data_IF_807816434787
#
_entry.id   IF_807816434787
#
_cell.length_a   1.000
_cell.length_b   1.000
_cell.length_c   1.000
_cell.angle_alpha   90.00
_cell.angle_beta   90.00
_cell.angle_gamma   90.00
#
_symmetry.space_group_name_H-M   'P 1'
#
loop_
_entity.id
_entity.type
_entity.pdbx_description
1 polymer ?
#
# COMPACT_ATOMS: atom_id res chain seq x y z
N UNK A 1 5.55 3.70 81.18
CA UNK A 1 6.18 3.42 79.96
C UNK A 1 6.33 2.02 79.27
N UNK A 2 5.54 1.03 80.26
CA UNK A 2 5.84 -0.67 79.25
C UNK A 2 4.54 -0.78 77.96
N UNK A 3 3.40 0.03 78.69
CA UNK A 3 2.45 -0.28 77.59
C UNK A 3 2.26 0.33 76.48
N UNK A 4 3.61 1.46 76.45
CA UNK A 4 3.25 2.63 75.14
C UNK A 4 4.04 1.86 74.13
N UNK A 5 4.93 0.96 74.63
CA UNK A 5 6.13 -0.16 73.42
C UNK A 5 5.26 -1.17 72.99
N UNK A 6 4.63 -1.51 73.97
CA UNK A 6 3.52 -2.64 73.62
C UNK A 6 2.75 -2.13 71.85
N UNK A 7 1.91 -1.07 71.83
CA UNK A 7 1.37 -0.28 70.77
C UNK A 7 2.34 0.59 70.04
N UNK A 8 3.33 0.43 70.07
CA UNK A 8 4.12 0.89 69.06
C UNK A 8 4.74 -0.06 68.00
N UNK A 9 4.60 -1.56 68.80
CA UNK A 9 5.14 -3.09 67.45
C UNK A 9 3.70 -3.09 66.64
N UNK A 10 2.77 -2.56 67.05
CA UNK A 10 1.38 -3.06 66.44
C UNK A 10 1.08 -2.15 65.08
N UNK A 11 1.79 -1.04 64.84
CA UNK A 11 1.92 -0.06 64.09
C UNK A 11 3.14 -0.15 63.20
N UNK A 12 3.53 -1.65 62.79
CA UNK A 12 4.40 -1.56 61.50
C UNK A 12 3.24 -1.40 60.31
N UNK A 13 3.45 -0.60 59.40
CA UNK A 13 3.20 -0.45 58.28
C UNK A 13 2.85 -1.39 57.54
N UNK A 14 2.04 -2.04 56.80
CA UNK A 14 1.87 -3.30 55.98
C UNK A 14 1.92 -2.26 54.56
N UNK A 15 3.39 -2.46 54.45
CA UNK A 15 3.82 -2.24 53.46
C UNK A 15 2.96 -2.60 52.16
N UNK A 16 2.34 -1.93 51.36
CA UNK A 16 1.66 -2.14 50.31
C UNK A 16 2.41 -2.72 49.15
N UNK A 17 2.12 -3.84 48.77
CA UNK A 17 3.23 -4.89 47.91
C UNK A 17 2.80 -4.36 46.54
N UNK A 18 3.82 -4.43 45.37
CA UNK A 18 3.78 -3.94 44.33
C UNK A 18 4.72 -5.04 43.36
N UNK A 19 4.53 -5.55 42.54
CA UNK A 19 4.92 -6.90 41.77
C UNK A 19 4.44 -6.49 39.86
N UNK A 20 5.67 -7.06 39.37
CA UNK A 20 5.35 -6.70 37.46
C UNK A 20 5.67 -8.39 36.93
N UNK A 21 4.32 -8.78 36.27
CA UNK A 21 4.91 -10.05 35.47
C UNK A 21 4.66 -9.71 34.43
N UNK A 22 5.71 -10.51 33.38
CA UNK A 22 5.37 -10.85 32.50
C UNK A 22 5.12 -12.12 31.79
N UNK A 23 4.47 -11.99 30.45
CA UNK A 23 4.18 -14.03 30.03
C UNK A 23 4.48 -13.38 28.41
N UNK A 24 5.01 -14.74 27.83
CA UNK A 24 4.86 -14.75 26.28
C UNK A 24 3.40 -16.07 26.04
N UNK A 25 2.63 -15.38 25.75
CA UNK A 25 1.48 -15.99 25.02
C UNK A 25 1.55 -16.57 23.89
N UNK A 26 1.96 -17.95 23.66
CA UNK A 26 2.42 -18.38 22.38
C UNK A 26 1.75 -19.44 21.70
N UNK A 27 1.41 -20.09 21.02
CA UNK A 27 1.57 -21.70 20.53
C UNK A 27 2.25 -22.30 20.97
N UNK A 28 2.11 -23.48 20.67
CA UNK A 28 3.72 -25.13 21.16
C UNK A 28 4.37 -24.74 19.37
N UNK A 29 3.62 -24.38 18.36
CA UNK A 29 4.84 -24.05 17.34
C UNK A 29 4.12 -22.65 16.25
N UNK A 30 5.47 -22.18 16.55
CA UNK A 30 5.39 -20.94 15.58
C UNK A 30 6.00 -20.84 14.46
N UNK A 31 5.40 -20.22 13.94
CA UNK A 31 6.00 -20.27 12.00
C UNK A 31 6.16 -18.50 12.14
N UNK A 32 7.49 -18.11 10.79
CA UNK A 32 7.72 -17.02 11.09
C UNK A 32 6.46 -16.28 10.27
N UNK A 33 6.19 -14.49 10.75
CA UNK A 33 5.58 -14.04 10.72
C UNK A 33 3.70 -14.11 11.48
N UNK A 34 3.98 -15.11 12.35
CA UNK A 34 2.91 -15.16 13.03
C UNK A 34 3.24 -14.86 14.02
N UNK A 35 1.94 -13.80 14.24
CA UNK A 35 1.81 -12.83 16.05
C UNK A 35 1.69 -13.57 17.37
N UNK A 36 2.38 -13.29 18.03
CA UNK A 36 2.64 -13.59 19.00
C UNK A 36 2.38 -12.91 20.60
N UNK A 37 1.42 -13.26 21.44
CA UNK A 37 0.82 -11.98 22.60
C UNK A 37 1.88 -12.54 23.63
N UNK A 38 2.73 -10.59 23.96
CA UNK A 38 3.16 -10.58 25.31
C UNK A 38 2.21 -9.88 26.30
N UNK A 39 2.02 -10.05 27.46
CA UNK A 39 1.25 -9.73 28.41
C UNK A 39 2.35 -9.44 29.48
N UNK A 40 1.75 -7.99 29.46
CA UNK A 40 2.48 -7.28 30.81
C UNK A 40 2.01 -6.86 32.35
N UNK A 41 2.05 -7.50 33.37
CA UNK A 41 0.39 -6.99 33.99
C UNK A 41 1.82 -6.86 35.38
N UNK A 42 0.90 -5.30 36.04
CA UNK A 42 1.28 -4.63 36.95
C UNK A 42 0.10 -4.89 38.24
N UNK A 43 0.38 -5.84 39.14
CA UNK A 43 0.01 -5.59 40.15
C UNK A 43 0.32 -4.50 41.81
N UNK A 44 -0.86 -4.45 42.14
CA UNK A 44 -0.59 -3.57 43.47
C UNK A 44 -1.44 -4.09 44.38
N UNK A 45 -1.58 -4.42 45.83
CA UNK A 45 -2.29 -4.65 46.72
C UNK A 45 -3.30 -3.48 47.06
N UNK A 46 -3.14 -1.83 46.42
CA UNK A 46 -3.31 -0.52 46.99
C UNK A 46 -3.84 -0.40 45.66
N UNK A 47 -3.80 1.16 44.79
CA UNK A 47 -4.83 1.59 43.86
C UNK A 47 -3.14 2.63 42.94
N UNK A 48 -3.60 2.83 41.96
CA UNK A 48 -2.33 2.88 40.85
C UNK A 48 -2.52 4.41 40.73
N UNK A 49 -0.97 5.07 41.76
CA UNK A 49 -1.30 6.55 41.98
C UNK A 49 0.36 7.16 41.98
N UNK A 50 0.76 7.40 40.68
CA UNK A 50 0.40 7.51 39.25
C UNK A 50 -0.16 6.42 38.85
N UNK A 51 -0.25 6.49 37.56
CA UNK A 51 -0.94 5.11 36.60
C UNK A 51 0.90 4.39 36.27
N UNK A 52 0.36 2.79 36.03
CA UNK A 52 1.86 2.21 35.94
C UNK A 52 2.93 3.22 34.65
N UNK A 53 4.20 3.24 34.87
CA UNK A 53 4.48 3.65 33.43
C UNK A 53 5.02 2.45 32.70
N UNK A 54 4.65 1.83 31.77
CA UNK A 54 5.08 0.85 30.56
C UNK A 54 6.09 0.89 30.15
N UNK A 55 7.27 0.27 30.13
CA UNK A 55 8.58 -0.11 30.18
C UNK A 55 8.96 -0.37 28.85
N UNK A 56 10.07 0.11 27.97
CA UNK A 56 10.25 -0.76 26.78
C UNK A 56 10.55 -2.03 26.37
N UNK A 57 10.25 -2.80 25.36
CA UNK A 57 9.91 -4.06 25.52
C UNK A 57 11.03 -4.13 23.67
N UNK A 58 12.66 -4.59 24.35
CA UNK A 58 13.50 -4.72 23.94
C UNK A 58 13.27 -6.41 22.89
N UNK A 59 12.97 -6.55 21.71
CA UNK A 59 12.66 -7.65 21.12
C UNK A 59 13.54 -8.33 20.25
N UNK A 60 14.19 -9.10 20.52
CA UNK A 60 15.37 -10.11 19.50
C UNK A 60 15.07 -10.75 18.66
N UNK A 61 15.33 -10.94 16.95
CA UNK A 61 14.75 -11.46 16.25
C UNK A 61 13.10 -11.35 16.30
N UNK A 62 12.74 -10.28 16.18
CA UNK A 62 11.46 -10.14 15.92
C UNK A 62 11.28 -8.48 16.86
N UNK A 63 9.78 -7.89 16.15
CA UNK A 63 9.27 -6.57 15.84
C UNK A 63 8.24 -6.40 16.73
N UNK A 64 7.61 -5.68 17.79
CA UNK A 64 6.49 -5.06 17.76
C UNK A 64 5.65 -4.63 16.78
N UNK A 65 4.67 -5.17 17.21
CA UNK A 65 3.30 -5.02 15.81
C UNK A 65 2.63 -3.59 16.74
N UNK A 66 2.51 -3.02 16.13
CA UNK A 66 1.83 -1.51 16.19
C UNK A 66 0.52 -1.76 16.54
N UNK A 67 -0.39 -2.89 16.67
CA UNK A 67 -1.60 -3.33 16.89
C UNK A 67 -2.29 -2.80 18.17
N UNK A 68 -2.81 -1.73 18.47
CA UNK A 68 -3.41 -1.25 19.54
C UNK A 68 -4.53 -2.60 20.02
N UNK A 69 -3.84 -2.75 21.33
CA UNK A 69 -4.69 -3.41 22.15
C UNK A 69 -5.01 -2.44 23.70
N UNK A 70 -6.69 -2.35 24.14
CA UNK A 70 -6.43 -1.73 25.13
C UNK A 70 -6.02 -2.46 26.78
N UNK A 71 -5.68 -1.47 27.57
CA UNK A 71 -5.24 -2.14 28.78
C UNK A 71 -6.66 -3.20 29.62
N UNK A 72 -6.55 -3.75 30.44
CA UNK A 72 -7.57 -4.52 30.62
C UNK A 72 -7.40 -4.72 32.55
N UNK A 73 -8.04 -4.35 33.16
CA UNK A 73 -8.28 -4.56 34.63
C UNK A 73 -8.54 -5.65 35.19
N UNK A 74 -7.47 -5.73 36.12
CA UNK A 74 -8.08 -6.94 36.65
C UNK A 74 -7.79 -7.08 38.12
N UNK A 75 -8.54 -8.07 38.67
CA UNK A 75 -8.57 -8.60 40.32
C UNK A 75 -8.20 -9.97 40.73
N UNK A 76 -7.19 -9.84 41.54
CA UNK A 76 -6.87 -11.11 41.99
C UNK A 76 -6.55 -11.18 43.38
N UNK A 77 -7.29 -12.47 44.03
CA UNK A 77 -7.24 -12.73 45.41
C UNK A 77 -5.90 -13.35 46.05
N UNK A 78 -5.18 -13.35 46.76
CA UNK A 78 -3.89 -14.43 46.97
C UNK A 78 -4.19 -14.24 48.71
N UNK A 79 -4.36 -15.45 49.52
CA UNK A 79 -4.57 -15.21 50.78
C UNK A 79 -6.13 -14.12 51.48
N UNK A 80 -5.68 -13.18 52.57
CA UNK A 80 -6.10 -12.75 53.03
C UNK A 80 -6.13 -11.13 51.45
N UNK A 81 -5.11 -10.77 51.10
CA UNK A 81 -4.84 -9.83 50.17
C UNK A 81 -5.60 -9.99 48.84
N UNK A 82 -6.34 -8.53 48.50
CA UNK A 82 -6.80 -8.01 47.29
C UNK A 82 -6.06 -7.02 46.53
N UNK A 83 -5.74 -8.13 45.15
CA UNK A 83 -5.00 -7.57 44.60
C UNK A 83 -5.62 -6.67 43.10
N UNK A 84 -5.43 -5.65 42.99
CA UNK A 84 -5.22 -4.55 41.70
C UNK A 84 -4.28 -4.74 40.70
N UNK A 85 -4.87 -5.56 39.17
CA UNK A 85 -3.85 -5.20 38.19
C UNK A 85 -4.30 -4.39 37.23
N UNK A 86 -3.25 -4.13 36.37
CA UNK A 86 -3.42 -3.33 35.47
C UNK A 86 -2.27 -4.48 34.09
N UNK A 87 -3.15 -4.79 33.34
CA UNK A 87 -2.57 -6.08 31.65
C UNK A 87 -2.73 -5.11 30.70
N UNK A 88 -1.51 -4.95 30.20
CA UNK A 88 -1.07 -4.67 28.65
C UNK A 88 -1.04 -5.87 27.82
N UNK A 89 -1.33 -5.95 26.78
CA UNK A 89 -0.99 -6.73 25.78
C UNK A 89 -0.23 -6.00 24.67
N UNK A 90 0.56 -6.76 24.30
CA UNK A 90 1.28 -6.61 22.94
C UNK A 90 1.60 -7.38 22.06
N UNK A 91 1.19 -7.71 21.06
CA UNK A 91 1.89 -8.35 19.76
C UNK A 91 3.12 -8.20 19.06
N UNK A 92 4.18 -9.18 18.82
CA UNK A 92 4.97 -9.40 18.60
C UNK A 92 5.13 -10.48 17.51
N UNK A 93 5.99 -10.09 16.64
CA UNK A 93 6.24 -11.27 15.45
C UNK A 93 7.84 -11.41 14.95
N UNK A 94 8.46 -12.54 14.61
CA UNK A 94 9.63 -12.76 13.81
C UNK A 94 9.41 -12.94 12.63
N UNK A 95 10.09 -12.37 12.00
CA UNK A 95 9.81 -12.52 10.33
C UNK A 95 10.77 -13.39 9.35
N UNK A 96 11.45 -14.07 10.73
CA UNK A 96 12.31 -15.11 10.52
C UNK A 96 12.41 -16.62 10.81
N UNK A 97 12.96 -17.78 11.04
CA UNK A 97 13.55 -18.58 11.92
C UNK A 97 14.42 -18.00 12.53
N UNK A 98 14.53 -18.63 14.20
CA UNK A 98 14.82 -18.66 15.08
C UNK A 98 14.66 -18.35 15.99
N UNK A 99 14.93 -17.91 17.11
CA UNK A 99 14.70 -17.49 18.60
C UNK A 99 14.24 -16.74 18.88
N UNK A 100 12.90 -16.05 18.88
CA UNK A 100 12.23 -14.84 18.99
C UNK A 100 12.77 -14.69 21.49
N UNK A 101 13.43 -13.77 21.22
CA UNK A 101 13.24 -13.35 22.32
C UNK A 101 13.03 -12.26 22.75
N UNK A 102 12.91 -11.89 24.59
CA UNK A 102 12.59 -10.70 25.08
C UNK A 102 13.67 -11.11 25.97
N UNK A 103 14.76 -10.46 26.14
CA UNK A 103 16.00 -10.41 27.23
C UNK A 103 15.27 -10.10 28.64
N UNK A 104 16.16 -10.52 29.64
CA UNK A 104 16.19 -10.16 31.24
C UNK A 104 16.29 -9.01 31.18
N UNK A 105 15.30 -8.06 31.93
CA UNK A 105 15.22 -6.51 32.55
C UNK A 105 14.82 -6.46 33.80
N UNK A 106 15.09 -5.14 34.23
CA UNK A 106 14.58 -4.81 35.66
C UNK A 106 13.61 -3.65 35.28
N UNK A 107 12.92 -3.24 36.08
CA UNK A 107 11.89 -2.73 36.57
C UNK A 107 11.46 -1.66 37.79
N UNK A 108 11.82 -0.78 37.38
CA UNK A 108 11.48 -0.01 38.94
C UNK A 108 9.85 0.66 38.61
N UNK A 109 9.03 -0.20 39.51
CA UNK A 109 7.68 0.51 40.18
C UNK A 109 7.40 1.82 41.16
N UNK A 110 6.88 2.25 40.82
CA UNK A 110 6.89 3.45 41.46
C UNK A 110 5.00 3.53 41.99
N UNK A 111 4.81 3.60 43.17
CA UNK A 111 3.31 3.83 43.85
C UNK A 111 3.13 4.59 44.63
N UNK A 112 1.95 5.11 45.18
CA UNK A 112 1.30 6.27 46.27
C UNK A 112 1.76 5.77 47.25
N UNK A 113 2.99 6.54 47.93
CA UNK A 113 3.62 6.60 49.47
C UNK A 113 3.94 5.45 49.63
N UNK A 114 4.73 5.08 48.72
CA UNK A 114 5.62 3.69 48.65
C UNK A 114 7.29 4.33 47.67
N UNK A 115 8.16 3.46 48.57
CA UNK A 115 9.36 3.66 47.94
C UNK A 115 9.14 2.49 46.70
N UNK A 116 9.95 3.46 45.70
CA UNK A 116 9.99 2.74 44.47
C UNK A 116 10.43 0.92 44.68
N UNK A 117 9.85 0.17 43.67
CA UNK A 117 10.47 -1.44 43.64
C UNK A 117 10.84 -1.34 42.63
N UNK A 118 12.27 -2.44 42.65
CA UNK A 118 12.83 -2.71 41.70
C UNK A 118 12.09 -4.47 40.96
N UNK A 119 12.05 -4.80 39.87
CA UNK A 119 11.49 -6.22 39.86
C UNK A 119 11.90 -6.90 38.50
N UNK A 120 12.81 -7.56 38.86
CA UNK A 120 13.94 -8.62 37.49
C UNK A 120 12.55 -9.03 36.79
N UNK A 121 12.22 -8.68 35.74
CA UNK A 121 11.71 -9.36 34.17
C UNK A 121 12.90 -10.82 33.95
N UNK A 122 12.46 -12.30 34.07
CA UNK A 122 13.01 -12.93 33.56
C UNK A 122 13.35 -13.16 31.94
N UNK A 123 14.06 -13.62 31.61
CA UNK A 123 13.98 -13.68 29.79
C UNK A 123 13.11 -14.87 29.65
N UNK A 124 12.24 -14.50 28.48
CA UNK A 124 11.18 -15.37 27.90
C UNK A 124 12.15 -15.90 26.59
N UNK A 125 11.75 -17.04 26.07
CA UNK A 125 12.14 -17.15 24.96
C UNK A 125 10.85 -18.09 24.01
N UNK A 126 11.03 -18.19 22.98
CA UNK A 126 9.86 -18.91 22.29
C UNK A 126 10.71 -19.21 20.79
N UNK A 127 11.04 -20.72 20.39
CA UNK A 127 11.16 -21.02 19.16
C UNK A 127 10.12 -20.43 17.90
N UNK A 128 10.80 -20.25 16.69
CA UNK A 128 10.22 -19.47 15.64
C UNK A 128 10.75 -20.85 14.39
N UNK A 129 10.15 -21.46 13.96
CA UNK A 129 10.19 -22.09 12.55
C UNK A 129 9.58 -22.95 11.84
N UNK A 130 10.00 -22.95 10.34
CA UNK A 130 9.08 -22.97 9.57
C UNK A 130 8.19 -24.46 9.96
N UNK A 131 7.22 -24.88 9.71
CA UNK A 131 6.14 -26.36 9.18
C UNK A 131 7.32 -27.01 8.53
N UNK A 132 7.36 -28.43 8.62
CA UNK A 132 8.08 -29.04 8.43
C UNK A 132 8.34 -29.18 6.23
N UNK A 133 6.91 -28.86 6.07
CA UNK A 133 6.64 -29.02 4.45
C UNK A 133 6.89 -27.93 4.45
N UNK A 134 7.84 -26.78 4.70
CA UNK A 134 7.74 -25.56 4.11
C UNK A 134 8.96 -24.71 4.26
N UNK A 135 10.30 -24.55 2.57
CA UNK A 135 10.83 -23.96 2.84
C UNK A 135 10.95 -22.87 2.40
N UNK A 136 10.75 -22.09 3.36
CA UNK A 136 11.14 -19.98 2.90
C UNK A 136 10.09 -19.49 1.52
N UNK A 137 8.93 -20.21 1.65
CA UNK A 137 7.92 -19.89 0.92
C UNK A 137 7.86 -18.10 0.30
N UNK A 138 7.89 -17.63 -0.47
CA UNK A 138 8.04 -16.12 -1.34
C UNK A 138 7.03 -15.43 -0.52
N UNK A 139 5.50 -16.18 -0.26
CA UNK A 139 4.15 -15.39 0.30
C UNK A 139 3.41 -16.44 1.30
N UNK A 140 4.01 -16.53 2.28
CA UNK A 140 4.15 -17.52 3.78
C UNK A 140 2.74 -16.14 4.32
N UNK A 141 1.51 -16.94 4.40
CA UNK A 141 1.01 -15.75 5.01
C UNK A 141 0.07 -16.96 6.57
N UNK A 142 0.50 -16.94 8.03
CA UNK A 142 0.20 -17.94 8.94
C UNK A 142 -1.36 -16.90 9.42
N UNK A 143 -2.52 -17.82 9.06
CA UNK A 143 -3.18 -17.26 9.85
C UNK A 143 -4.31 -18.36 10.97
N UNK A 144 -4.70 -18.06 11.82
CA UNK A 144 -5.91 -18.44 12.36
C UNK A 144 -7.38 -19.27 12.10
N UNK A 145 -7.62 -18.27 11.19
CA UNK A 145 -9.09 -18.18 10.20
C UNK A 145 -8.81 -17.25 8.87
N UNK A 146 -9.37 -18.03 7.87
CA UNK A 146 -9.37 -16.57 6.50
C UNK A 146 -10.82 -16.96 5.50
N UNK A 147 -11.08 -15.96 5.41
CA UNK A 147 -12.28 -15.65 4.81
C UNK A 147 -12.14 -15.24 3.39
N UNK A 148 -13.00 -15.37 2.07
CA UNK A 148 -12.62 -14.80 1.13
C UNK A 148 -14.09 -14.47 0.55
N UNK A 149 -14.71 -13.28 0.13
CA UNK A 149 -15.73 -12.99 -0.65
C UNK A 149 -15.58 -11.71 -1.91
N UNK A 150 -16.35 -12.09 -2.84
CA UNK A 150 -16.40 -11.29 -4.08
C UNK A 150 -17.65 -10.51 -3.57
N UNK A 151 -17.83 -9.39 -4.53
CA UNK A 151 -19.24 -8.79 -5.44
C UNK A 151 -19.01 -8.17 -6.74
N UNK A 152 -19.25 -8.52 -7.61
CA UNK A 152 -19.12 -7.95 -9.07
C UNK A 152 -20.29 -7.29 -9.02
N UNK A 153 -19.92 -5.96 -9.69
CA UNK A 153 -20.73 -5.06 -10.17
C UNK A 153 -20.63 -4.32 -11.51
N UNK A 154 -21.82 -4.36 -12.47
CA UNK A 154 -21.43 -4.25 -13.67
C UNK A 154 -22.45 -2.74 -14.22
N UNK A 155 -21.93 -2.09 -14.64
CA UNK A 155 -22.08 -0.50 -14.84
C UNK A 155 -22.22 -0.31 -16.30
N UNK A 156 -23.32 -0.15 -16.50
CA UNK A 156 -23.93 -0.44 -18.14
C UNK A 156 -23.60 1.67 -18.58
N UNK A 157 -23.24 1.68 -20.06
CA UNK A 157 -23.64 3.19 -20.53
C UNK A 157 -25.06 3.37 -20.95
N UNK A 158 -25.60 2.04 -21.40
CA UNK A 158 -27.12 1.92 -22.12
C UNK A 158 -28.04 1.89 -20.66
N UNK A 159 -29.10 2.37 -20.79
CA UNK A 159 -30.41 1.85 -19.97
C UNK A 159 -31.02 0.17 -20.23
N UNK A 160 -30.36 -0.14 -21.21
CA UNK A 160 -30.20 -1.77 -21.20
C UNK A 160 -29.27 -2.74 -20.16
N UNK A 161 -29.78 -3.60 -19.61
CA UNK A 161 -28.81 -4.61 -18.49
C UNK A 161 -27.67 -5.39 -19.67
N UNK A 162 -27.35 -5.31 -20.71
CA UNK A 162 -26.41 -5.44 -21.76
C UNK A 162 -25.09 -4.79 -21.85
N UNK A 163 -23.95 -5.58 -21.28
CA UNK A 163 -22.74 -5.13 -21.01
C UNK A 163 -22.02 -4.62 -22.83
N UNK A 164 -21.26 -3.72 -22.98
CA UNK A 164 -21.26 -3.21 -23.98
C UNK A 164 -19.38 -2.77 -23.64
N UNK A 165 -19.05 -3.20 -25.28
CA UNK A 165 -17.54 -2.68 -25.09
C UNK A 165 -17.41 -0.57 -24.41
N UNK A 166 -17.06 -0.21 -23.59
CA UNK A 166 -16.73 0.46 -23.29
C UNK A 166 -17.42 0.56 -21.79
N UNK A 167 -18.40 -0.58 -21.32
CA UNK A 167 -18.72 -0.82 -19.68
C UNK A 167 -18.00 -0.84 -18.92
N UNK A 168 -18.08 -1.00 -17.59
CA UNK A 168 -17.16 -1.39 -16.70
C UNK A 168 -17.82 -2.60 -15.86
N UNK A 169 -17.03 -3.58 -15.66
CA UNK A 169 -16.96 -4.60 -15.03
C UNK A 169 -15.98 -4.20 -13.91
N UNK A 170 -16.74 -3.95 -12.74
CA UNK A 170 -16.05 -3.88 -11.00
C UNK A 170 -15.67 -5.00 -10.30
N UNK A 171 -14.76 -5.64 -9.90
CA UNK A 171 -14.77 -6.47 -9.00
C UNK A 171 -14.29 -6.53 -7.50
N UNK A 172 -14.90 -6.42 -6.79
CA UNK A 172 -14.27 -6.02 -5.11
C UNK A 172 -14.27 -7.17 -4.29
N UNK A 173 -13.15 -7.87 -4.04
CA UNK A 173 -13.15 -8.72 -3.09
C UNK A 173 -12.51 -8.24 -1.73
N UNK A 174 -12.67 -8.90 -1.16
CA UNK A 174 -12.62 -8.85 0.54
C UNK A 174 -12.19 -10.16 1.05
N UNK A 175 -11.20 -9.99 1.78
CA UNK A 175 -10.62 -11.19 2.27
C UNK A 175 -10.46 -10.58 4.05
N UNK A 176 -10.65 -11.44 4.76
CA UNK A 176 -11.11 -11.36 6.19
C UNK A 176 -9.85 -12.27 6.56
N UNK A 177 -9.26 -12.19 7.48
CA UNK A 177 -7.83 -13.00 7.88
C UNK A 177 -7.79 -13.00 9.47
N UNK A 178 -7.45 -13.52 10.10
CA UNK A 178 -6.88 -13.40 11.98
C UNK A 178 -5.63 -13.95 11.89
N UNK A 179 -5.56 -13.12 12.85
CA UNK A 179 -3.83 -13.06 13.25
C UNK A 179 -2.85 -12.88 12.05
N UNK A 180 -3.25 -12.21 11.23
CA UNK A 180 -2.58 -11.48 10.37
C UNK A 180 -2.67 -9.91 9.88
N UNK A 181 -1.02 -9.25 9.72
CA UNK A 181 -1.11 -8.16 9.55
C UNK A 181 -1.51 -7.66 8.30
N UNK A 182 -2.23 -6.99 7.80
CA UNK A 182 -2.85 -6.26 6.62
C UNK A 182 -1.53 -6.06 5.52
N UNK A 183 -0.33 -6.17 5.67
CA UNK A 183 0.94 -5.72 4.98
C UNK A 183 0.93 -6.87 4.57
N UNK A 184 0.84 -8.66 4.97
CA UNK A 184 0.89 -9.60 4.62
C UNK A 184 0.19 -10.11 4.09
N UNK A 185 -0.77 -9.53 3.66
CA UNK A 185 -2.15 -9.84 2.54
C UNK A 185 -1.61 -9.65 1.06
N UNK A 186 -1.38 -10.27 0.57
CA UNK A 186 -0.60 -10.28 -0.87
C UNK A 186 -1.72 -9.96 -2.01
N UNK A 187 -1.28 -9.11 -3.56
CA UNK A 187 -2.39 -8.79 -3.84
C UNK A 187 -3.40 -9.82 -4.31
N UNK A 188 -4.16 -9.22 -4.39
CA UNK A 188 -5.78 -10.50 -4.94
C UNK A 188 -6.22 -10.79 -6.49
N UNK A 189 -6.02 -9.23 -6.82
CA UNK A 189 -6.70 -8.57 -8.23
C UNK A 189 -5.78 -8.23 -9.03
N UNK A 190 -5.54 -9.27 -10.64
CA UNK A 190 -5.13 -8.44 -11.29
C UNK A 190 -5.13 -8.40 -12.49
N UNK A 191 -5.02 -7.78 -13.58
CA UNK A 191 -4.89 -7.02 -15.11
C UNK A 191 -5.31 -8.02 -16.06
N UNK A 192 -6.57 -8.25 -16.55
CA UNK A 192 -6.96 -9.22 -17.85
C UNK A 192 -6.70 -8.89 -18.89
N UNK A 193 -6.13 -9.59 -19.59
CA UNK A 193 -5.77 -9.13 -21.26
C UNK A 193 -7.01 -8.70 -22.04
N UNK A 194 -7.04 -7.34 -23.02
CA UNK A 194 -7.85 -7.46 -23.87
C UNK A 194 -8.90 -6.00 -22.80
N UNK A 195 -8.40 -5.96 -21.66
CA UNK A 195 -8.96 -4.70 -20.59
C UNK A 195 -8.40 -3.59 -20.42
N UNK A 196 -8.94 -2.53 -20.56
CA UNK A 196 -8.01 -1.57 -19.60
C UNK A 196 -8.50 -1.86 -18.28
N UNK A 197 -7.64 -1.60 -16.99
CA UNK A 197 -8.06 -1.70 -15.54
C UNK A 197 -7.88 -0.72 -14.87
N UNK A 198 -8.46 -0.53 -13.95
CA UNK A 198 -8.49 0.39 -13.19
C UNK A 198 -8.22 -0.17 -11.98
N UNK A 199 -7.13 -0.12 -11.01
CA UNK A 199 -7.03 -0.30 -9.46
C UNK A 199 -7.12 1.08 -8.49
N UNK A 200 -8.04 0.27 -7.52
CA UNK A 200 -8.41 1.42 -6.55
C UNK A 200 -6.94 1.24 -4.87
N UNK A 201 -6.81 1.92 -4.48
CA UNK A 201 -6.22 1.82 -3.65
C UNK A 201 -7.01 0.72 -2.44
N UNK A 202 -6.49 -0.41 -2.01
CA UNK A 202 -6.73 -1.23 -1.35
C UNK A 202 -7.19 -0.63 0.44
N UNK A 203 -8.41 -0.90 0.84
CA UNK A 203 -8.49 -0.46 1.94
C UNK A 203 -7.95 -1.60 3.01
N UNK A 204 -7.58 -1.49 4.30
CA UNK A 204 -7.74 -2.13 5.27
C UNK A 204 -8.29 -1.74 6.40
N UNK A 205 -8.50 -2.49 7.30
CA UNK A 205 -8.93 -2.19 8.91
C UNK A 205 -8.77 -3.30 9.85
N UNK A 206 -8.90 -3.18 11.16
CA UNK A 206 -8.69 -3.81 11.96
C UNK A 206 -9.79 -4.65 12.09
N UNK A 207 -9.20 -6.11 12.50
CA UNK A 207 -11.18 -6.69 12.78
C UNK A 207 -11.03 -6.88 14.67
N UNK A 208 -11.76 -5.71 15.30
CA UNK A 208 -11.60 -5.84 16.50
C UNK A 208 -13.12 -6.79 17.21
N UNK A 209 -12.60 -6.97 18.66
CA UNK A 209 -13.41 -8.03 19.16
C UNK A 209 -14.69 -6.61 20.33
N UNK A 210 -15.84 -7.04 21.20
CA UNK A 210 -16.36 -6.09 21.98
C UNK A 210 -15.34 -5.26 22.92
N UNK A 211 -14.34 -5.67 23.21
CA UNK A 211 -13.35 -5.14 23.82
C UNK A 211 -12.25 -4.02 23.38
N UNK A 212 -12.47 -4.09 22.26
CA UNK A 212 -11.66 -3.23 21.27
C UNK A 212 -10.11 -3.86 20.82
N UNK A 213 -10.07 -5.00 21.32
CA UNK A 213 -8.91 -6.12 21.02
C UNK A 213 -8.75 -5.99 19.36
N UNK A 214 -7.98 -5.84 18.38
CA UNK A 214 -7.69 -6.23 17.08
C UNK A 214 -7.31 -7.83 17.29
N UNK A 215 -7.97 -8.96 16.34
CA UNK A 215 -8.18 -10.06 16.52
C UNK A 215 -7.23 -10.86 15.22
N UNK A 216 -6.98 -9.21 14.16
CA UNK A 216 -7.06 -9.79 12.43
C UNK A 216 -7.44 -8.14 11.33
N UNK A 217 -7.55 -8.92 11.01
CA UNK A 217 -7.40 -7.97 9.22
C UNK A 217 -8.44 -8.14 8.64
N UNK A 218 -9.24 -6.69 7.80
CA UNK A 218 -10.27 -6.95 6.69
C UNK A 218 -9.07 -5.99 5.92
N UNK A 219 -9.04 -6.60 4.60
CA UNK A 219 -8.72 -5.63 3.40
C UNK A 219 -9.54 -6.02 2.90
N UNK A 220 -9.64 -5.15 1.83
CA UNK A 220 -10.71 -4.96 0.18
C UNK A 220 -10.22 -4.42 -0.74
N UNK A 221 -9.94 -5.28 -1.98
CA UNK A 221 -9.27 -5.04 -2.91
C UNK A 221 -10.50 -4.56 -4.36
N UNK A 222 -10.62 -3.40 -5.14
CA UNK A 222 -11.22 -3.36 -6.30
C UNK A 222 -10.70 -3.05 -7.46
N UNK A 223 -10.63 -3.62 -8.20
CA UNK A 223 -10.88 -3.67 -9.52
C UNK A 223 -11.29 -3.78 -10.74
N UNK A 224 -11.27 -2.22 -11.38
CA UNK A 224 -12.48 -1.91 -12.48
C UNK A 224 -11.57 -2.66 -14.25
N UNK A 225 -12.44 -3.52 -14.55
CA UNK A 225 -12.11 -3.75 -16.08
C UNK A 225 -13.22 -3.02 -17.11
N UNK A 226 -12.71 -2.66 -17.97
CA UNK A 226 -13.03 -1.82 -19.22
C UNK A 226 -12.55 -2.41 -20.48
N UNK A 227 -13.49 -3.43 -20.74
CA UNK A 227 -13.13 -4.02 -22.04
C UNK A 227 -13.10 -3.48 -23.30
N UNK A 228 -12.28 -3.28 -24.28
CA UNK A 228 -12.69 -2.49 -25.40
C UNK A 228 -13.09 -2.71 -26.43
N UNK A 229 -13.10 -3.96 -26.67
CA UNK A 229 -13.51 -4.89 -27.89
C UNK A 229 -14.94 -5.84 -27.86
N UNK A 230 -16.13 -5.88 -28.59
CA UNK A 230 -16.97 -6.94 -28.39
C UNK A 230 -16.30 -8.72 -28.43
N UNK A 231 -17.27 -8.93 -27.50
CA UNK A 231 -16.41 -10.42 -27.19
C UNK A 231 -16.64 -10.90 -25.99
N UNK A 232 -16.14 -11.77 -25.00
CA UNK A 232 -16.12 -12.36 -23.34
C UNK A 232 -14.83 -11.88 -22.47
N UNK A 233 -15.86 -11.24 -21.17
CA UNK A 233 -14.75 -10.93 -19.97
C UNK A 233 -14.64 -12.27 -19.29
N UNK A 234 -13.82 -12.86 -19.19
CA UNK A 234 -13.68 -13.98 -18.14
C UNK A 234 -12.66 -13.73 -17.10
N UNK A 235 -13.75 -12.99 -15.74
CA UNK A 235 -12.60 -12.86 -14.76
C UNK A 235 -11.80 -14.30 -14.16
N UNK A 236 -11.05 -14.51 -13.62
CA UNK A 236 -10.32 -15.28 -13.00
C UNK A 236 -10.39 -15.86 -12.11
N UNK A 237 -10.32 -17.02 -11.37
CA UNK A 237 -10.87 -17.72 -9.91
C UNK A 237 -9.63 -16.78 -8.90
N UNK A 238 -10.53 -16.61 -8.28
CA UNK A 238 -9.43 -16.21 -7.13
C UNK A 238 -8.75 -16.95 -6.07
N UNK A 239 -7.49 -17.22 -6.05
CA UNK A 239 -6.94 -18.34 -5.22
C UNK A 239 -5.77 -18.00 -4.08
N UNK A 240 -6.17 -17.91 -3.10
CA UNK A 240 -5.17 -17.42 -1.88
C UNK A 240 -4.58 -18.92 -1.02
N UNK A 241 -3.74 -19.09 -0.59
CA UNK A 241 -2.75 -20.16 -0.18
C UNK A 241 -2.66 -19.61 1.24
N UNK A 242 -2.61 -19.92 2.12
CA UNK A 242 -2.27 -19.40 3.43
C UNK A 242 -2.25 -20.94 3.90
N UNK A 243 -1.41 -20.84 5.32
CA UNK A 243 -1.58 -22.12 6.13
C UNK A 243 -2.19 -21.49 7.45
N UNK A 244 -2.84 -22.69 8.03
CA UNK A 244 -3.78 -22.73 9.08
C UNK A 244 -2.67 -22.84 10.35
N UNK A 245 -2.62 -21.94 11.30
CA UNK A 245 -2.06 -22.03 12.66
C UNK A 245 -2.67 -22.93 13.39
N UNK A 246 -3.97 -23.04 13.01
CA UNK A 246 -4.96 -23.45 13.86
C UNK A 246 -4.66 -25.50 14.03
N UNK A 247 -4.97 -25.61 12.79
CA UNK A 247 -4.54 -26.92 12.21
C UNK A 247 -3.21 -27.75 11.74
N UNK A 248 -2.55 -26.77 11.49
CA UNK A 248 -0.40 -26.39 11.37
C UNK A 248 -0.87 -27.65 10.28
N UNK A 249 -1.44 -26.90 9.02
CA UNK A 249 -1.59 -27.67 7.77
C UNK A 249 -2.02 -26.24 6.62
N UNK A 250 -2.26 -26.44 5.25
CA UNK A 250 -2.08 -25.49 4.52
C UNK A 250 -3.26 -25.29 4.16
N UNK A 251 -4.17 -24.46 3.26
CA UNK A 251 -5.36 -24.28 2.99
C UNK A 251 -5.52 -23.91 1.76
N UNK A 252 -6.66 -23.67 1.21
CA UNK A 252 -6.82 -22.72 0.27
C UNK A 252 -8.17 -22.01 -0.12
N UNK A 253 -8.20 -20.71 0.35
CA UNK A 253 -9.17 -19.84 -0.40
C UNK A 253 -9.78 -19.63 -1.54
N UNK A 254 -10.39 -19.66 -2.19
CA UNK A 254 -11.36 -19.62 -3.46
C UNK A 254 -12.31 -19.04 -3.77
N UNK A 255 -12.27 -18.14 -4.92
CA UNK A 255 -13.47 -17.11 -5.61
C UNK A 255 -13.90 -17.78 -6.59
N UNK A 256 -14.94 -18.31 -7.06
CA UNK A 256 -15.28 -18.70 -8.20
C UNK A 256 -14.95 -17.38 -9.64
N UNK A 257 -14.68 -17.78 -10.61
CA UNK A 257 -14.21 -16.96 -11.72
C UNK A 257 -16.03 -16.88 -12.39
N UNK A 258 -15.49 -16.13 -13.02
CA UNK A 258 -17.25 -15.44 -13.66
C UNK A 258 -16.62 -15.09 -15.03
N UNK A 259 -18.09 -14.88 -16.56
CA UNK A 259 -17.52 -14.79 -17.40
C UNK A 259 -18.81 -13.88 -17.85
N UNK A 260 -18.37 -13.01 -18.64
CA UNK A 260 -20.07 -11.45 -18.94
C UNK A 260 -19.36 -11.66 -20.76
N UNK A 261 -20.51 -11.60 -21.75
CA UNK A 261 -20.98 -11.73 -22.66
C UNK A 261 -20.40 -10.09 -23.06
N UNK A 262 -19.77 -9.08 -24.02
CA UNK A 262 -19.46 -8.15 -23.92
C UNK A 262 -20.02 -7.78 -25.81
N UNK A 263 -21.17 -6.99 -25.95
CA UNK A 263 -21.41 -6.89 -27.39
C UNK A 263 -20.62 -6.04 -27.75
N UNK A 264 -21.00 -5.79 -28.91
CA UNK A 264 -20.48 -3.94 -29.89
C UNK A 264 -21.23 -3.12 -29.41
N UNK A 265 -19.95 -1.57 -28.95
CA UNK A 265 -20.81 -0.40 -28.66
C UNK A 265 -21.90 -0.16 -29.45
N UNK A 266 -22.48 0.49 -28.96
CA UNK A 266 -24.07 1.04 -29.67
C UNK A 266 -22.95 2.20 -30.72
N UNK A 267 -23.41 2.37 -31.86
CA UNK A 267 -22.74 3.02 -32.95
C UNK A 267 -22.86 4.82 -32.82
N UNK A 268 -22.28 5.40 -32.61
CA UNK A 268 -22.62 6.56 -32.52
C UNK A 268 -23.23 7.70 -32.86
N UNK A 269 -24.64 7.66 -31.93
CA UNK A 269 -25.93 7.94 -32.09
C UNK A 269 -25.47 9.48 -32.22
N UNK A 270 -25.96 10.24 -32.99
CA UNK A 270 -26.17 11.73 -33.17
C UNK A 270 -24.29 12.47 -32.99
N UNK A 271 -23.26 12.02 -32.52
CA UNK A 271 -22.15 12.26 -32.00
C UNK A 271 -21.26 12.21 -33.30
N UNK A 272 -21.36 11.56 -34.21
CA UNK A 272 -20.87 11.49 -35.66
C UNK A 272 -21.42 12.20 -36.73
N UNK A 273 -22.74 12.52 -36.22
CA UNK A 273 -23.38 14.27 -36.93
C UNK A 273 -22.78 15.18 -36.19
N UNK A 274 -22.21 15.49 -35.05
CA UNK A 274 -22.02 16.51 -34.72
C UNK A 274 -20.58 16.57 -34.55
N UNK A 275 -19.69 16.02 -35.50
CA UNK A 275 -18.43 15.93 -36.43
C UNK A 275 -18.55 16.65 -37.39
N UNK A 276 -18.80 18.22 -37.04
CA UNK A 276 -18.81 19.20 -38.56
C UNK A 276 -17.79 18.63 -39.20
N UNK A 277 -18.62 18.40 -40.66
CA UNK A 277 -17.66 18.23 -41.81
C UNK A 277 -17.49 19.86 -41.96
N UNK A 278 -15.73 19.98 -42.12
CA UNK A 278 -15.27 21.27 -42.09
C UNK A 278 -15.84 21.37 -43.92
N UNK A 279 -16.88 22.09 -44.32
CA UNK A 279 -17.36 22.32 -45.47
C UNK A 279 -16.59 24.23 -45.72
N UNK A 280 -15.27 23.53 -46.02
CA UNK A 280 -14.15 24.60 -46.75
C UNK A 280 -15.53 25.47 -47.58
N UNK A 281 -16.06 26.93 -47.11
CA UNK A 281 -17.30 27.11 -47.68
C UNK A 281 -16.59 27.71 -49.57
N UNK A 282 -17.65 27.46 -49.97
CA UNK A 282 -17.18 27.51 -51.16
C UNK A 282 -16.22 29.21 -51.90
N UNK A 283 -16.89 29.86 -51.21
CA UNK A 283 -16.26 31.38 -51.35
C UNK A 283 -14.93 31.40 -51.34
N UNK A 284 -13.96 30.70 -50.43
CA UNK A 284 -12.95 30.57 -49.58
C UNK A 284 -11.52 29.70 -50.67
N UNK A 285 -12.40 28.95 -51.50
CA UNK A 285 -11.66 28.21 -52.88
C UNK A 285 -11.85 29.25 -54.27
N UNK A 286 -12.56 30.15 -54.23
CA UNK A 286 -12.74 30.68 -55.17
C UNK A 286 -11.80 31.68 -54.51
N UNK A 287 -11.63 32.59 -53.44
CA UNK A 287 -10.77 33.63 -53.04
C UNK A 287 -9.03 32.72 -53.60
N UNK A 288 -9.09 32.14 -53.11
CA UNK A 288 -7.70 30.96 -53.15
C UNK A 288 -7.58 30.97 -54.89
N UNK A 289 -8.30 30.47 -55.44
CA UNK A 289 -8.25 30.57 -57.29
C UNK A 289 -8.16 31.89 -57.70
N UNK A 290 -8.56 32.74 -57.01
CA UNK A 290 -8.49 34.41 -57.55
C UNK A 290 -6.85 34.63 -57.15
N UNK A 291 -6.74 34.61 -55.94
CA UNK A 291 -4.98 34.67 -55.13
C UNK A 291 -4.31 34.16 -56.22
N UNK A 292 -4.02 32.85 -56.68
CA UNK A 292 -3.29 32.23 -57.48
C UNK A 292 -3.16 33.06 -58.73
N UNK A 293 -4.30 33.35 -59.19
CA UNK A 293 -3.92 33.98 -60.48
C UNK A 293 -3.73 35.35 -60.61
N UNK A 294 -3.50 36.19 -59.37
CA UNK A 294 -3.56 37.64 -59.32
C UNK A 294 -1.93 37.30 -59.29
N UNK A 295 -1.36 36.69 -58.24
CA UNK A 295 -0.17 36.51 -58.28
C UNK A 295 0.75 35.64 -59.50
N UNK A 296 0.34 34.93 -60.29
CA UNK A 296 0.43 34.45 -61.66
C UNK A 296 0.59 35.65 -62.98
N UNK A 297 -0.42 36.82 -62.62
CA UNK A 297 -0.55 37.67 -63.03
C UNK A 297 0.62 39.59 -62.98
N UNK A 298 0.56 39.27 -61.40
CA UNK A 298 1.82 40.21 -61.01
C UNK A 298 3.27 39.21 -61.51
N UNK A 299 3.49 38.42 -61.62
CA UNK A 299 4.65 37.78 -61.71
C UNK A 299 4.77 38.34 -63.64
N UNK A 300 3.82 37.62 -64.28
CA UNK A 300 3.54 37.73 -65.72
C UNK A 300 4.45 39.45 -66.33
N UNK A 301 3.29 40.12 -65.20
CA UNK A 301 4.07 42.09 -65.58
C UNK A 301 4.73 42.06 -65.09
N UNK A 302 4.98 41.63 -64.12
CA UNK A 302 6.33 42.17 -63.62
C UNK A 302 8.01 41.44 -64.35
N UNK A 303 7.55 40.19 -65.04
CA UNK A 303 8.36 39.35 -65.23
C UNK A 303 9.66 40.03 -65.69
N UNK A 304 9.57 41.51 -66.51
CA UNK A 304 11.02 42.32 -67.08
C UNK A 304 11.17 43.05 -65.98
N UNK A 305 10.71 43.57 -65.08
CA UNK A 305 11.50 44.18 -63.72
C UNK A 305 12.08 43.45 -62.97
N UNK A 306 11.66 42.13 -62.42
CA UNK A 306 12.55 41.14 -61.84
C UNK A 306 13.90 40.91 -62.53
N UNK A 307 13.44 40.34 -63.88
CA UNK A 307 14.51 39.91 -64.77
C UNK A 307 15.55 40.70 -65.05
N UNK A 308 15.07 42.24 -64.73
CA UNK A 308 16.56 43.30 -64.80
C UNK A 308 16.92 43.97 -63.46
N UNK A 309 16.34 43.50 -62.40
CA UNK A 309 16.90 44.00 -60.79
C UNK A 309 17.30 42.79 -60.43
N UNK A 310 16.86 40.67 -60.97
CA UNK A 310 18.17 39.99 -60.75
C UNK A 310 19.32 40.36 -61.64
N UNK A 311 19.86 40.76 -62.94
CA UNK A 311 20.61 40.91 -63.32
C UNK A 311 21.40 41.83 -62.48
N UNK A 312 20.53 43.39 -62.20
CA UNK A 312 21.61 44.14 -61.50
C UNK A 312 22.05 43.74 -60.59
N UNK A 313 21.57 43.16 -59.66
CA UNK A 313 21.81 42.41 -58.22
C UNK A 313 23.18 41.41 -58.58
N UNK A 314 22.65 40.45 -59.77
CA UNK A 314 24.26 39.52 -60.32
C UNK A 314 25.21 40.33 -60.24
N UNK A 315 25.32 41.21 -61.44
CA UNK A 315 26.28 42.13 -61.72
C UNK A 315 26.61 43.00 -60.86
N UNK A 316 26.08 43.32 -60.02
CA UNK A 316 26.79 43.82 -58.33
C UNK A 316 27.35 42.97 -57.62
N UNK A 317 26.58 42.20 -58.02
CA UNK A 317 27.41 40.40 -57.17
C UNK A 317 29.04 39.83 -57.11
N UNK A 318 28.45 40.15 -58.80
CA UNK A 318 29.84 39.82 -59.46
C UNK A 318 30.95 40.82 -59.57
N UNK A 319 30.58 42.13 -59.74
CA UNK A 319 31.65 42.96 -59.48
C UNK A 319 32.31 42.67 -58.34
N UNK A 320 31.41 42.48 -56.25
CA UNK A 320 31.97 42.54 -55.32
C UNK A 320 33.08 41.05 -55.31
N UNK A 321 32.53 40.52 -56.22
CA UNK A 321 34.15 39.32 -55.76
C UNK A 321 35.05 39.35 -56.57
N UNK A 322 35.43 40.31 -57.63
CA UNK A 322 36.57 40.54 -58.48
C UNK A 322 37.70 40.92 -57.45
N UNK A 323 38.41 40.15 -57.38
CA UNK A 323 39.89 40.04 -56.50
C UNK A 323 40.37 41.11 -57.54
N UNK A 324 41.07 42.56 -56.50
CA UNK A 324 42.50 43.48 -57.07
C UNK A 324 43.64 43.19 -57.02
N UNK A 325 44.02 42.38 -57.99
CA UNK A 325 45.53 41.86 -58.11
C UNK A 325 46.50 43.12 -57.61
N UNK A 326 46.96 42.75 -56.56
CA UNK A 326 48.43 43.46 -56.03
C UNK A 326 50.38 43.34 -56.79
N UNK A 327 50.18 43.81 -57.43
CA UNK A 327 51.47 44.02 -58.25
C UNK A 327 52.39 43.38 -57.13
N UNK A 328 53.71 42.62 -57.71
CA UNK A 328 54.56 41.89 -56.83
C UNK A 328 55.42 40.78 -56.35
N UNK A 329 54.33 39.67 -56.24
CA UNK A 329 54.37 38.74 -55.69
C UNK A 329 54.09 37.31 -56.72
N UNK A 330 54.50 36.85 -58.20
CA UNK A 330 55.04 35.52 -58.78
C UNK A 330 56.60 35.99 -59.85
N UNK A 331 57.28 34.74 -59.20
CA UNK A 331 58.26 35.19 -59.54
C UNK A 331 59.20 35.25 -61.39
N UNK A 332 59.93 35.27 -61.58
CA UNK A 332 60.33 35.84 -63.01
C UNK A 332 61.60 34.01 -63.28
N UNK A 333 61.18 34.04 -64.85
CA UNK A 333 61.94 33.08 -65.46
C UNK A 333 61.83 32.30 -66.41
N UNK A 334 61.34 32.62 -67.62
CA UNK A 334 61.97 31.84 -68.91
C UNK A 334 62.01 33.16 -70.38
N UNK A 335 62.55 33.44 -71.19
CA UNK A 335 63.15 33.20 -72.45
C UNK A 335 61.60 33.73 -73.22
N UNK A 336 61.81 34.64 -74.13
CA UNK A 336 62.97 34.80 -75.30
C UNK A 336 62.48 36.51 -75.27
#
# INVERSE_FOLDING_TARGET
MKLLWLLLIAVLPCQAAMTITRELIAPEHVAPGQPVRVAVTFWTDTWFNPPPEWPDFPVENGTLLTTASPNQLLTRREGSTSWSGVRMERQIAAWDQGMLRLPATEITLSGAGQAPVTVPLPALEKAVTWPEDVQQPDHFLPASGLSLSQKINLYHSSGDNTLRAGDVVERVVTVRASDVAAAQIPPLLYAIAGTHTQRLTPVSQPITTGRGETTGTQRTETLRYLPVDAGVVTLPPVRLRWWDTTHQQWQVAELPGSTYPVAAPKAAGAEAALRGEIHTPAWLTTLQAAAVIAAAWLLFFFRRALLRSGRFLFRRWHRFWHPLSLPGQIPENRSK
#
